data_IF_301966271552
#
_entry.id   IF_301966271552
#
_cell.length_a   1.000
_cell.length_b   1.000
_cell.length_c   1.000
_cell.angle_alpha   90.00
_cell.angle_beta   90.00
_cell.angle_gamma   90.00
#
_symmetry.space_group_name_H-M   'P 1'
#
loop_
_entity.id
_entity.type
_entity.pdbx_description
1 polymer ?
#
# COMPACT_ATOMS: atom_id res chain seq x y z
N UNK A 1 -18.22 -19.86 -0.29
CA UNK A 1 -17.06 -19.18 0.10
C UNK A 1 -16.76 -17.89 -0.32
N UNK A 2 -17.18 -16.98 0.92
CA UNK A 2 -17.33 -15.38 0.37
C UNK A 2 -15.91 -15.00 0.21
N UNK A 3 -16.30 -14.27 -0.89
CA UNK A 3 -14.76 -14.03 -2.00
C UNK A 3 -13.69 -13.16 -1.14
N UNK A 4 -12.51 -13.70 -1.08
CA UNK A 4 -11.11 -13.77 -0.16
C UNK A 4 -10.90 -12.21 -0.48
N UNK A 5 -10.71 -10.81 0.83
CA UNK A 5 -10.58 -9.88 0.19
C UNK A 5 -9.88 -9.25 -0.50
N UNK A 6 -9.85 -8.43 -1.57
CA UNK A 6 -8.91 -7.91 -2.16
C UNK A 6 -8.90 -6.50 -2.44
N UNK A 7 -7.76 -6.21 -1.97
CA UNK A 7 -7.57 -4.81 -1.92
C UNK A 7 -8.08 -3.67 -3.06
N UNK A 8 -7.86 -4.23 -4.37
CA UNK A 8 -8.17 -3.41 -5.79
C UNK A 8 -9.36 -3.46 -5.97
N UNK A 9 -9.98 -4.10 -5.18
CA UNK A 9 -11.47 -4.41 -5.65
C UNK A 9 -12.32 -2.42 -4.87
N UNK A 10 -11.12 -1.81 -3.56
CA UNK A 10 -12.11 -1.27 -2.95
C UNK A 10 -12.14 0.57 -3.93
N UNK A 11 -10.88 0.38 -4.79
CA UNK A 11 -10.44 1.45 -5.96
C UNK A 11 -12.16 1.65 -6.69
N UNK A 12 -12.36 2.24 -7.53
CA UNK A 12 -13.61 2.64 -8.59
C UNK A 12 -12.98 2.05 -9.53
N UNK A 13 -11.67 2.58 -10.25
CA UNK A 13 -10.60 1.64 -10.95
C UNK A 13 -9.67 0.70 -10.70
N UNK A 14 -10.02 -0.69 -10.45
CA UNK A 14 -9.23 -1.96 -10.08
C UNK A 14 -7.84 -2.02 -10.75
N UNK A 15 -7.45 -1.52 -11.68
CA UNK A 15 -6.45 -1.60 -12.30
C UNK A 15 -5.47 -0.09 -11.78
N UNK A 16 -5.64 0.63 -11.42
CA UNK A 16 -5.04 2.01 -10.78
C UNK A 16 -4.30 1.44 -9.57
N UNK A 17 -4.56 0.50 -8.94
CA UNK A 17 -3.87 -0.03 -7.62
C UNK A 17 -2.42 -0.06 -8.00
N UNK A 18 -1.55 0.56 -6.54
CA UNK A 18 -0.25 0.49 -6.47
C UNK A 18 0.18 1.28 -8.06
N UNK A 19 -0.46 2.31 -8.73
CA UNK A 19 0.09 2.99 -9.39
C UNK A 19 -0.21 4.26 -9.21
N UNK A 20 -1.33 4.78 -9.33
CA UNK A 20 -2.12 6.09 -9.22
C UNK A 20 -1.86 6.78 -7.61
N UNK A 21 -1.20 7.69 -7.12
CA UNK A 21 -1.32 7.58 -5.72
C UNK A 21 -2.84 8.22 -4.96
N UNK A 22 -3.14 8.79 -6.23
CA UNK A 22 -5.04 10.09 -6.33
C UNK A 22 -5.82 8.70 -6.71
N UNK A 23 -5.88 7.94 -6.73
CA UNK A 23 -6.98 6.69 -7.11
C UNK A 23 -8.21 6.78 -6.28
N UNK A 24 -9.33 6.73 -7.26
CA UNK A 24 -10.23 7.12 -6.29
C UNK A 24 -11.16 5.73 -5.81
N UNK A 25 -11.59 6.00 -4.48
CA UNK A 25 -12.11 5.10 -3.48
C UNK A 25 -13.80 4.97 -3.77
N UNK A 26 -14.10 3.77 -3.92
CA UNK A 26 -15.81 3.55 -3.75
C UNK A 26 -16.45 4.12 -2.64
N UNK A 27 -17.16 4.88 -2.72
CA UNK A 27 -18.18 5.01 -1.48
C UNK A 27 -18.40 3.86 -0.89
N UNK A 28 -18.47 3.99 0.36
CA UNK A 28 -18.77 2.65 1.50
C UNK A 28 -20.43 2.85 1.85
N UNK A 29 -20.68 4.14 1.24
CA UNK A 29 -22.65 4.35 1.53
C UNK A 29 -23.05 5.11 2.71
N UNK A 30 -23.77 5.38 3.19
CA UNK A 30 -23.94 6.58 4.28
C UNK A 30 -23.72 5.60 5.40
N UNK A 31 -23.54 4.86 5.91
CA UNK A 31 -23.79 4.04 6.91
C UNK A 31 -22.48 2.85 7.12
N UNK A 32 -21.32 2.88 6.84
CA UNK A 32 -20.28 1.64 6.78
C UNK A 32 -20.50 0.60 7.92
N UNK A 33 -20.26 -0.76 7.80
CA UNK A 33 -19.77 -1.15 9.21
C UNK A 33 -18.16 -0.54 9.18
N UNK A 34 -18.12 -1.70 10.96
CA UNK A 34 -16.48 -1.53 11.01
C UNK A 34 -16.27 -2.34 10.08
N UNK A 35 -16.13 -3.68 9.51
CA UNK A 35 -15.55 -4.27 8.80
C UNK A 35 -15.18 -3.67 7.48
N UNK A 36 -16.58 -2.79 6.87
CA UNK A 36 -15.97 -2.54 6.18
C UNK A 36 -14.47 -1.20 5.98
N UNK A 37 -14.64 -0.13 6.82
CA UNK A 37 -13.97 0.55 7.10
C UNK A 37 -12.33 0.08 7.15
N UNK A 38 -12.83 -1.03 7.78
CA UNK A 38 -11.48 -1.91 8.24
C UNK A 38 -10.81 -2.38 7.05
N UNK A 39 -11.77 -3.09 6.47
CA UNK A 39 -11.02 -3.62 4.54
C UNK A 39 -10.66 -2.07 3.96
N UNK A 40 -11.21 -1.68 4.21
CA UNK A 40 -11.05 0.43 3.46
C UNK A 40 -10.11 0.62 3.84
N UNK A 41 -9.37 0.71 5.26
CA UNK A 41 -8.25 1.31 5.92
C UNK A 41 -6.72 0.43 5.50
N UNK A 42 -7.30 -1.02 5.16
CA UNK A 42 -6.24 -1.88 4.87
C UNK A 42 -5.41 -1.51 3.38
N UNK A 43 -7.20 -2.17 2.83
CA UNK A 43 -6.14 -1.50 1.36
C UNK A 43 -5.48 -0.06 1.05
N UNK A 44 -6.17 0.77 1.67
CA UNK A 44 -5.59 2.44 1.35
C UNK A 44 -4.07 2.08 1.94
N UNK A 45 -3.93 1.27 3.28
CA UNK A 45 -2.01 1.34 3.41
C UNK A 45 -1.50 0.61 2.37
N UNK A 46 -2.19 -0.23 1.55
CA UNK A 46 -1.20 -1.67 0.96
C UNK A 46 -1.17 -0.43 -0.79
N UNK A 47 -2.36 0.02 -0.59
CA UNK A 47 -2.22 0.63 -1.78
C UNK A 47 -0.96 2.07 -2.02
N UNK A 48 -0.82 2.63 -0.64
CA UNK A 48 0.49 3.48 -0.73
C UNK A 48 1.17 2.94 -1.17
N UNK A 49 1.67 2.23 0.38
CA UNK A 49 3.12 1.16 -0.40
C UNK A 49 3.09 0.39 -1.51
N UNK A 50 2.03 0.19 -2.21
CA UNK A 50 2.72 -0.30 -3.44
C UNK A 50 2.94 0.70 -4.37
N UNK A 51 2.70 1.66 -4.53
CA UNK A 51 2.60 3.24 -5.09
C UNK A 51 4.20 3.24 -4.87
N UNK A 52 4.68 3.32 -3.91
CA UNK A 52 5.89 3.67 -3.29
C UNK A 52 7.03 3.10 -3.51
N UNK A 53 6.92 1.50 -3.46
CA UNK A 53 7.61 0.58 -4.05
C UNK A 53 7.24 0.33 -5.35
N UNK A 54 6.81 0.73 -6.49
CA UNK A 54 6.65 0.52 -7.91
C UNK A 54 7.33 2.03 -8.11
N UNK A 55 7.33 2.65 -7.46
CA UNK A 55 8.02 4.51 -7.97
C UNK A 55 9.32 4.17 -7.78
N UNK A 56 9.95 3.49 -6.31
CA UNK A 56 11.18 3.49 -6.41
C UNK A 56 11.83 2.17 -7.37
N UNK A 57 10.94 1.00 -7.58
CA UNK A 57 11.34 0.09 -8.50
C UNK A 57 11.39 0.77 -9.70
N UNK A 58 10.69 1.33 -10.61
CA UNK A 58 10.93 2.14 -11.94
C UNK A 58 11.96 3.07 -11.83
N UNK A 59 11.98 3.94 -10.78
CA UNK A 59 13.52 4.85 -10.59
C UNK A 59 14.94 4.02 -10.53
N UNK A 60 15.13 2.93 -9.50
CA UNK A 60 16.23 2.40 -9.72
C UNK A 60 16.90 1.23 -10.36
N UNK A 61 15.66 0.49 -11.25
CA UNK A 61 15.97 -0.74 -12.11
C UNK A 61 15.08 -0.52 -13.18
N UNK A 62 14.18 0.39 -13.63
CA UNK A 62 13.29 0.64 -15.00
C UNK A 62 12.29 0.08 -14.70
N UNK A 63 12.13 -1.08 -14.33
CA UNK A 63 10.87 -2.15 -14.04
C UNK A 63 10.54 -2.74 -12.86
N UNK A 64 9.11 -2.82 -12.21
CA UNK A 64 9.11 -3.97 -11.31
C UNK A 64 9.47 -5.56 -11.43
N UNK A 65 9.83 -5.74 -13.24
CA UNK A 65 10.82 -7.06 -13.32
C UNK A 65 11.71 -7.42 -13.34
N UNK A 66 12.51 -5.86 -13.82
CA UNK A 66 14.15 -6.14 -13.19
C UNK A 66 13.75 -5.86 -11.75
N UNK A 67 13.33 -5.20 -11.05
CA UNK A 67 13.25 -4.99 -9.30
C UNK A 67 13.30 -7.00 -8.58
N UNK A 68 12.30 -7.16 -9.38
CA UNK A 68 11.64 -8.58 -8.76
C UNK A 68 13.30 -9.54 -9.27
N UNK A 69 13.91 -9.62 -10.57
CA UNK A 69 15.09 -10.43 -11.10
C UNK A 69 16.26 -10.09 -10.21
N UNK A 70 16.55 -8.83 -10.06
CA UNK A 70 17.81 -8.49 -8.86
C UNK A 70 17.53 -8.84 -7.53
N UNK A 71 16.38 -9.18 -7.65
CA UNK A 71 16.55 -9.53 -5.90
C UNK A 71 15.72 -10.69 -5.47
N UNK A 72 16.01 -11.86 -6.75
CA UNK A 72 15.68 -13.19 -7.24
C UNK A 72 13.99 -13.17 -5.92
N UNK A 73 13.18 -12.83 -6.61
CA UNK A 73 11.89 -12.64 -5.93
C UNK A 73 11.23 -13.08 -7.13
N UNK A 74 9.89 -13.50 -6.49
CA UNK A 74 8.72 -14.15 -7.48
C UNK A 74 8.12 -13.18 -8.07
N UNK A 75 8.26 -12.88 -9.77
CA UNK A 75 7.54 -11.62 -10.30
C UNK A 75 6.15 -12.04 -9.84
N UNK A 76 5.29 -12.96 -10.10
CA UNK A 76 3.89 -12.90 -10.16
C UNK A 76 3.67 -12.67 -8.75
N UNK A 77 4.11 -13.26 -7.62
CA UNK A 77 3.38 -12.80 -6.29
C UNK A 77 3.57 -11.33 -5.83
N UNK A 78 5.15 -10.80 -7.09
CA UNK A 78 5.10 -9.72 -6.23
C UNK A 78 4.22 -8.41 -7.19
N UNK A 79 4.45 -8.66 -8.44
CA UNK A 79 2.98 -8.02 -9.69
C UNK A 79 1.73 -8.94 -8.39
N UNK A 80 1.07 -9.45 -8.24
CA UNK A 80 0.18 -9.52 -7.88
C UNK A 80 -0.30 -8.58 -6.18
N UNK A 81 1.27 -8.74 -5.57
CA UNK A 81 1.19 -7.25 -4.03
C UNK A 81 1.00 -6.45 -4.64
N UNK A 82 2.04 -5.79 -5.42
CA UNK A 82 1.48 -4.58 -6.22
C UNK A 82 0.64 -3.71 -6.85
N UNK A 83 -0.31 -4.83 -7.36
CA UNK A 83 -1.97 -5.13 -7.90
C UNK A 83 -2.70 -5.08 -7.06
N UNK A 84 -2.87 -5.34 -6.02
CA UNK A 84 -3.78 -5.46 -4.62
C UNK A 84 -4.50 -6.57 -5.13
N UNK A 85 -3.99 -7.88 -6.01
CA UNK A 85 -4.70 -8.68 -6.05
C UNK A 85 -4.16 -10.19 -4.33
N UNK A 86 -2.84 -9.86 -4.16
CA UNK A 86 -2.78 -10.36 -2.93
C UNK A 86 -2.57 -9.59 -1.95
N UNK A 87 -3.08 -9.66 -0.56
CA UNK A 87 -3.18 -8.70 0.78
C UNK A 87 -1.55 -8.88 1.33
N UNK A 88 -0.75 -8.21 1.36
CA UNK A 88 0.62 -7.35 1.13
C UNK A 88 0.87 -8.27 3.41
N UNK A 89 1.39 -8.65 3.61
CA UNK A 89 2.04 -9.14 4.79
C UNK A 89 2.91 -8.20 5.19
N UNK A 90 3.61 -7.97 6.56
CA UNK A 90 4.06 -6.70 7.23
C UNK A 90 5.78 -7.68 6.75
N UNK A 91 6.15 -9.06 6.93
CA UNK A 91 7.31 -9.01 6.05
C UNK A 91 7.78 -8.43 4.67
N UNK A 92 6.22 -8.10 3.68
CA UNK A 92 6.95 -7.80 2.39
C UNK A 92 7.33 -6.62 2.87
N UNK A 93 6.24 -5.46 3.68
CA UNK A 93 6.65 -4.42 3.56
C UNK A 93 8.07 -4.31 4.29
N UNK A 94 8.15 -4.95 4.94
CA UNK A 94 9.80 -4.86 5.79
C UNK A 94 11.22 -5.02 4.51
N UNK A 95 10.62 -5.98 3.57
CA UNK A 95 11.83 -6.41 2.46
C UNK A 95 11.30 -5.24 1.95
N UNK A 96 10.78 -4.82 1.57
CA UNK A 96 10.75 -3.99 0.19
C UNK A 96 11.31 -2.79 1.04
N UNK A 97 11.28 -2.03 2.07
CA UNK A 97 11.70 -1.36 2.90
C UNK A 97 13.63 -1.88 2.68
N UNK A 98 13.81 -2.85 3.54
CA UNK A 98 14.82 -3.33 3.23
C UNK A 98 16.34 -3.20 1.65
N UNK A 99 15.27 -3.57 1.11
CA UNK A 99 15.63 -3.87 -0.60
C UNK A 99 16.00 -2.41 -1.31
N UNK A 100 14.90 -1.40 -1.07
CA UNK A 100 14.89 -0.57 -1.88
C UNK A 100 15.61 1.18 -0.95
N UNK A 101 15.54 0.54 0.74
CA UNK A 101 16.61 1.53 1.49
C UNK A 101 15.03 2.67 1.54
N UNK A 102 13.95 2.58 1.67
CA UNK A 102 13.23 3.51 1.68
C UNK A 102 12.62 3.77 3.10
N UNK A 103 12.29 4.78 3.77
CA UNK A 103 11.02 4.94 4.81
C UNK A 103 9.84 4.43 4.63
N UNK A 104 9.49 3.62 4.18
CA UNK A 104 7.93 3.25 4.07
C UNK A 104 7.37 3.96 5.13
N UNK A 105 6.33 4.57 5.09
CA UNK A 105 5.18 5.42 6.04
C UNK A 105 3.57 4.61 6.38
N UNK A 106 3.44 3.76 7.22
CA UNK A 106 2.13 3.50 7.70
C UNK A 106 2.04 4.50 7.95
N UNK A 107 0.77 5.23 7.74
CA UNK A 107 -0.44 6.24 8.12
C UNK A 107 -0.33 7.50 7.44
N UNK A 108 0.26 8.03 5.97
CA UNK A 108 -0.27 8.71 5.25
C UNK A 108 0.09 8.70 3.52
N UNK A 109 -1.42 9.00 3.12
CA UNK A 109 -1.59 9.10 1.88
C UNK A 109 -0.28 10.17 1.26
N UNK A 110 0.01 9.87 0.00
CA UNK A 110 1.21 11.03 -0.39
C UNK A 110 -0.13 11.70 -1.52
N UNK A 111 0.17 12.76 -0.14
CA UNK A 111 -0.51 14.03 -0.75
C UNK A 111 -1.48 14.79 0.47
N UNK A 112 -1.87 13.85 1.42
CA UNK A 112 -2.27 14.47 2.88
C UNK A 112 -1.23 15.48 3.49
N UNK A 113 -1.76 16.33 3.60
CA UNK A 113 -1.11 17.56 3.98
C UNK A 113 -0.62 17.01 5.65
N UNK A 114 0.66 16.81 6.32
CA UNK A 114 1.07 16.17 7.46
C UNK A 114 0.80 17.10 8.44
N UNK A 115 -0.37 16.68 8.65
CA UNK A 115 -1.40 17.23 10.23
C UNK A 115 -0.67 16.35 11.26
N UNK A 116 0.86 16.66 11.64
CA UNK A 116 1.56 16.27 12.93
C UNK A 116 0.90 16.44 13.91
N UNK A 117 0.36 14.90 14.70
CA UNK A 117 -0.01 14.89 15.85
C UNK A 117 1.60 14.33 16.59
N UNK A 118 1.99 15.78 17.25
CA UNK A 118 3.26 15.59 17.90
C UNK A 118 3.06 14.29 19.41
N UNK A 119 3.36 13.58 19.52
CA UNK A 119 2.81 12.96 20.75
C UNK A 119 3.58 13.53 21.86
N UNK A 120 3.26 14.06 22.70
CA UNK A 120 3.32 14.83 23.93
C UNK A 120 4.07 13.95 24.68
N UNK A 121 5.35 14.03 25.05
CA UNK A 121 5.87 13.19 26.27
C UNK A 121 5.11 13.88 27.51
N UNK A 122 5.14 12.48 28.44
CA UNK A 122 4.43 12.83 29.66
C UNK A 122 5.85 14.11 29.96
N UNK A 123 5.54 15.11 30.73
CA UNK A 123 6.23 15.44 31.83
C UNK A 123 6.20 14.74 33.16
N UNK A 124 7.19 14.56 33.74
CA UNK A 124 6.61 13.48 35.19
C UNK A 124 7.47 14.76 36.18
N UNK A 125 6.62 15.07 36.82
CA UNK A 125 7.38 16.23 38.37
C UNK A 125 7.60 15.40 39.16
#
# INVERSE_FOLDING_TARGET
>A
MPPRFRPRFELEVPRSFGIDPQATWKSLGPTPSAAQREQRGAARIQHAVACWVRAAAIERFGSVAAYAKHFELDYQREGGLLRGDVVMRLEDVAGARLRLGLPIRIGSQPGEKAGGVALAEPTST
#
